data_IF_475979429998
#
_entry.id   IF_475979429998
#
_cell.length_a   1.000
_cell.length_b   1.000
_cell.length_c   1.000
_cell.angle_alpha   90.00
_cell.angle_beta   90.00
_cell.angle_gamma   90.00
#
_symmetry.space_group_name_H-M   'P 1'
#
loop_
_entity.id
_entity.type
_entity.pdbx_description
1 polymer ?
#
# COMPACT_ATOMS: atom_id res chain seq x y z
N UNK A 1 -78.64 8.72 14.70
CA UNK A 1 -79.71 8.35 15.36
C UNK A 1 -79.58 6.67 14.26
N UNK A 2 -79.73 5.69 14.79
CA UNK A 2 -80.01 4.21 13.62
C UNK A 2 -78.74 3.38 14.05
N UNK A 3 -78.89 2.29 15.14
CA UNK A 3 -78.41 1.23 15.39
C UNK A 3 -78.98 0.26 14.66
N UNK A 4 -78.48 -0.50 14.05
CA UNK A 4 -78.53 -2.16 13.25
C UNK A 4 -77.66 -3.07 13.80
N UNK A 5 -78.33 -4.37 14.24
CA UNK A 5 -77.58 -5.12 15.06
C UNK A 5 -76.68 -6.24 14.49
N UNK A 6 -76.19 -7.03 14.87
CA UNK A 6 -75.23 -7.68 14.90
C UNK A 6 -75.97 -9.31 15.32
N UNK A 7 -75.50 -10.04 13.77
CA UNK A 7 -76.38 -11.54 14.13
C UNK A 7 -74.89 -12.33 13.77
N UNK A 8 -74.79 -13.11 14.74
CA UNK A 8 -73.66 -14.18 15.25
C UNK A 8 -74.23 -15.44 14.39
N UNK A 9 -73.16 -15.62 12.96
CA UNK A 9 -73.43 -17.23 12.32
C UNK A 9 -72.18 -17.75 13.15
N UNK A 10 -71.95 -19.04 13.70
CA UNK A 10 -71.06 -19.50 14.37
C UNK A 10 -71.55 -20.49 13.24
N UNK A 11 -69.84 -20.74 12.74
CA UNK A 11 -69.53 -21.84 11.36
C UNK A 11 -68.53 -22.68 12.22
N UNK A 12 -68.45 -24.08 11.74
CA UNK A 12 -67.42 -25.10 12.54
C UNK A 12 -66.19 -25.19 12.05
N UNK A 13 -65.44 -25.28 12.86
CA UNK A 13 -64.20 -25.56 12.67
C UNK A 13 -63.73 -27.24 11.62
N UNK A 14 -63.00 -26.96 10.54
CA UNK A 14 -62.69 -27.93 9.86
C UNK A 14 -60.76 -27.45 9.96
N UNK A 15 -59.91 -28.59 10.34
CA UNK A 15 -58.86 -28.47 10.37
C UNK A 15 -58.15 -28.29 8.88
N UNK A 16 -57.90 -27.28 8.05
CA UNK A 16 -57.21 -27.58 6.82
C UNK A 16 -55.57 -27.68 6.97
N UNK A 17 -55.19 -28.68 7.06
CA UNK A 17 -53.25 -28.50 7.00
C UNK A 17 -52.87 -27.81 5.55
N UNK A 18 -52.73 -26.61 5.59
CA UNK A 18 -51.89 -25.43 4.93
C UNK A 18 -50.28 -26.34 5.36
N UNK A 19 -49.71 -26.86 4.23
CA UNK A 19 -48.98 -27.27 3.43
C UNK A 19 -47.75 -25.97 3.28
N UNK A 20 -47.50 -25.32 4.16
CA UNK A 20 -46.18 -23.89 3.87
C UNK A 20 -44.85 -24.71 3.48
N UNK A 21 -45.20 -24.47 1.67
CA UNK A 21 -43.98 -24.90 0.93
C UNK A 21 -43.22 -23.75 0.80
N UNK A 22 -42.43 -23.56 2.30
CA UNK A 22 -41.03 -22.78 2.22
C UNK A 22 -40.38 -22.84 0.74
N UNK A 23 -40.51 -21.67 0.15
CA UNK A 23 -39.75 -21.02 -1.10
C UNK A 23 -38.75 -20.48 -0.03
N UNK A 24 -37.72 -21.31 -0.05
CA UNK A 24 -36.11 -20.64 0.31
C UNK A 24 -35.76 -20.12 -0.75
N UNK A 25 -35.94 -18.27 -0.39
CA UNK A 25 -35.03 -17.56 -1.19
C UNK A 25 -33.93 -18.07 -0.74
N UNK A 26 -33.03 -18.65 -1.73
CA UNK A 26 -31.37 -18.40 -1.51
C UNK A 26 -30.99 -17.76 -1.75
N UNK A 27 -30.77 -16.80 -0.57
CA UNK A 27 -29.65 -15.48 -0.32
C UNK A 27 -28.70 -15.73 -1.30
N UNK A 28 -29.04 -15.12 -2.52
CA UNK A 28 -27.15 -15.38 -3.51
C UNK A 28 -26.37 -14.34 -2.81
N UNK A 29 -25.58 -15.30 -2.16
CA UNK A 29 -24.15 -14.46 -1.90
C UNK A 29 -23.37 -13.26 -2.72
N UNK A 30 -23.60 -12.63 -2.25
CA UNK A 30 -22.75 -11.06 -3.30
C UNK A 30 -21.70 -11.37 -3.87
N UNK A 31 -21.80 -11.22 -5.31
CA UNK A 31 -20.53 -11.84 -6.11
C UNK A 31 -19.22 -11.23 -5.32
N UNK A 32 -17.71 -11.82 -5.56
CA UNK A 32 -17.08 -11.75 -4.68
C UNK A 32 -16.77 -9.88 -5.11
N UNK A 33 -15.97 -9.24 -4.38
CA UNK A 33 -15.17 -8.24 -4.09
C UNK A 33 -13.97 -7.96 -6.05
N UNK A 34 -14.64 -7.03 -6.87
CA UNK A 34 -13.77 -6.97 -8.21
C UNK A 34 -11.96 -6.82 -7.71
N UNK A 35 -11.18 -7.73 -8.48
CA UNK A 35 -10.18 -7.73 -7.54
C UNK A 35 -9.59 -6.08 -7.88
N UNK A 36 -8.78 -5.88 -6.98
CA UNK A 36 -8.54 -4.11 -6.79
C UNK A 36 -7.34 -4.62 -7.59
N UNK A 37 -7.28 -3.22 -8.74
CA UNK A 37 -6.36 -2.79 -9.51
C UNK A 37 -4.90 -3.28 -9.27
N UNK A 38 -4.24 -4.11 -9.25
CA UNK A 38 -2.51 -4.60 -9.52
C UNK A 38 -2.27 -3.10 -9.40
N UNK A 39 -0.90 -3.40 -8.78
CA UNK A 39 0.17 -1.75 -8.48
C UNK A 39 0.92 -1.95 -9.83
N UNK A 40 1.03 -1.77 -10.88
CA UNK A 40 2.30 -1.96 -11.82
C UNK A 40 3.45 -1.47 -11.41
N UNK A 41 4.55 -2.64 -11.63
CA UNK A 41 5.56 -2.52 -11.17
C UNK A 41 6.91 -1.28 -12.04
N UNK A 42 6.58 -0.12 -11.48
CA UNK A 42 7.16 0.83 -12.09
C UNK A 42 8.29 1.69 -11.95
N UNK A 43 8.51 0.93 -11.02
CA UNK A 43 9.77 0.90 -10.24
C UNK A 43 10.92 0.67 -10.57
N UNK A 44 12.14 1.83 -11.07
CA UNK A 44 13.25 1.35 -12.07
C UNK A 44 14.64 1.45 -10.93
N UNK A 45 14.40 2.35 -9.34
CA UNK A 45 15.52 2.35 -8.50
C UNK A 45 14.63 2.18 -6.69
N UNK A 46 15.64 1.73 -6.08
CA UNK A 46 15.25 1.76 -4.58
C UNK A 46 15.30 3.48 -4.15
N UNK A 47 14.63 3.35 -3.23
CA UNK A 47 14.39 5.39 -2.24
C UNK A 47 15.86 5.43 -1.70
N UNK A 48 16.58 4.21 -1.25
CA UNK A 48 17.58 4.59 -0.62
C UNK A 48 18.84 3.62 -1.27
N UNK A 49 20.24 3.63 -1.32
CA UNK A 49 21.11 2.62 -1.67
C UNK A 49 20.58 1.97 -3.12
N UNK A 50 21.42 0.93 -3.26
CA UNK A 50 21.22 0.13 -4.59
C UNK A 50 20.27 -1.46 -3.93
N UNK A 51 20.39 -1.90 -2.68
CA UNK A 51 19.59 -2.99 -2.03
C UNK A 51 19.62 -2.63 -0.73
N UNK A 52 18.73 -2.38 0.19
CA UNK A 52 18.56 -1.48 1.38
C UNK A 52 18.23 -2.94 2.37
N UNK A 53 18.03 -2.98 3.51
CA UNK A 53 18.01 -3.54 4.69
C UNK A 53 16.26 -2.90 4.74
N UNK A 54 15.50 -3.95 4.20
CA UNK A 54 14.16 -3.50 5.11
C UNK A 54 14.09 -3.51 6.61
N UNK A 55 13.94 -2.67 7.99
CA UNK A 55 14.09 -3.10 8.65
C UNK A 55 12.66 -3.16 8.80
N UNK A 56 11.50 -2.75 8.34
CA UNK A 56 10.25 -2.87 9.05
C UNK A 56 9.51 -2.91 7.89
N UNK A 57 8.66 -4.41 7.26
CA UNK A 57 7.79 -4.57 6.77
C UNK A 57 6.18 -3.77 6.57
N UNK A 58 5.63 -3.77 5.36
CA UNK A 58 4.19 -2.90 5.41
C UNK A 58 3.43 -3.99 5.86
N UNK A 59 2.64 -3.45 7.21
CA UNK A 59 1.75 -3.59 8.19
C UNK A 59 0.36 -3.37 7.76
N UNK A 60 -0.76 -3.49 7.13
CA UNK A 60 -1.44 -2.54 6.70
C UNK A 60 -2.65 -2.85 8.24
N UNK A 61 -2.72 -1.66 8.63
CA UNK A 61 -3.78 -1.27 9.90
C UNK A 61 -5.24 -1.89 9.60
N UNK A 62 -5.74 -2.72 10.29
CA UNK A 62 -7.29 -2.93 10.40
C UNK A 62 -8.26 -2.14 9.57
N UNK A 63 -7.89 -1.21 10.44
CA UNK A 63 -8.96 0.13 10.22
C UNK A 63 -8.31 1.76 9.83
N UNK A 64 -8.37 2.57 9.21
CA UNK A 64 -8.20 3.93 8.32
C UNK A 64 -7.16 4.07 9.81
N UNK A 65 -7.60 4.38 11.10
CA UNK A 65 -6.90 4.96 12.08
C UNK A 65 -6.43 3.60 13.05
N UNK A 66 -6.35 2.37 12.78
CA UNK A 66 -5.83 1.74 13.45
C UNK A 66 -4.36 1.69 13.32
N UNK A 67 -3.63 0.63 14.43
CA UNK A 67 -2.47 0.32 14.30
C UNK A 67 -2.29 -0.45 13.25
N UNK A 68 -0.67 0.07 12.90
CA UNK A 68 -0.12 -0.97 11.50
C UNK A 68 1.22 -0.41 11.53
N UNK A 69 1.86 -0.56 10.18
CA UNK A 69 2.72 0.19 9.13
C UNK A 69 2.54 0.63 7.84
N UNK A 70 2.46 1.87 7.52
CA UNK A 70 1.42 2.75 6.70
C UNK A 70 2.59 2.45 5.20
N UNK A 71 3.81 1.90 5.51
CA UNK A 71 5.09 1.74 4.06
C UNK A 71 6.30 1.01 4.72
N UNK A 72 7.17 0.71 4.39
CA UNK A 72 8.52 0.04 4.62
C UNK A 72 9.75 1.44 5.51
N UNK A 73 10.06 0.32 6.23
CA UNK A 73 11.53 1.37 7.21
C UNK A 73 12.75 0.68 6.09
N UNK A 74 13.37 1.64 5.63
CA UNK A 74 14.69 1.26 4.66
C UNK A 74 15.73 1.48 5.35
N UNK A 75 16.76 0.76 5.89
CA UNK A 75 18.31 1.10 6.44
C UNK A 75 18.88 2.26 5.55
N UNK A 76 19.10 3.40 6.46
CA UNK A 76 19.59 4.44 5.73
C UNK A 76 20.05 5.78 6.79
N UNK A 77 21.84 5.12 6.73
CA UNK A 77 21.95 6.30 7.86
C UNK A 77 22.21 7.80 7.11
N UNK A 78 22.15 8.79 8.18
CA UNK A 78 21.37 10.34 7.77
C UNK A 78 22.53 11.30 7.11
N UNK A 79 22.09 11.48 6.30
CA UNK A 79 22.56 12.10 4.54
C UNK A 79 22.61 11.27 3.48
N UNK A 80 21.94 10.04 3.92
CA UNK A 80 21.94 9.07 2.98
C UNK A 80 21.18 9.70 1.68
N UNK A 81 21.06 10.01 -0.04
CA UNK A 81 20.47 10.20 -0.69
C UNK A 81 19.43 9.61 -1.02
N UNK A 82 18.09 10.36 -0.70
CA UNK A 82 17.12 9.80 -1.08
C UNK A 82 16.68 10.13 -2.49
N UNK A 83 16.13 8.94 -3.40
CA UNK A 83 16.11 8.94 -4.62
C UNK A 83 14.28 8.80 -5.05
N UNK A 84 13.80 9.37 -5.92
CA UNK A 84 12.44 8.71 -6.33
C UNK A 84 12.64 7.57 -6.88
N UNK A 85 11.71 6.50 -6.71
CA UNK A 85 11.64 5.17 -7.24
C UNK A 85 11.14 4.99 -8.69
N UNK A 86 10.17 5.96 -9.21
CA UNK A 86 9.82 6.24 -10.42
C UNK A 86 9.44 8.02 -11.05
N UNK A 87 9.53 8.15 -12.48
CA UNK A 87 9.15 9.39 -13.04
C UNK A 87 7.79 9.84 -12.39
N UNK A 88 8.36 10.94 -12.17
CA UNK A 88 6.77 12.05 -11.49
C UNK A 88 7.13 13.12 -11.63
N UNK A 89 5.71 14.14 -10.78
CA UNK A 89 5.89 15.39 -9.75
C UNK A 89 6.14 15.40 -8.76
N UNK A 90 6.85 16.12 -7.92
CA UNK A 90 6.72 16.61 -6.74
C UNK A 90 5.17 16.95 -6.42
N UNK A 91 4.63 16.31 -5.32
CA UNK A 91 3.03 16.91 -4.95
C UNK A 91 3.71 17.68 -3.94
N UNK A 92 4.14 17.30 -2.76
CA UNK A 92 4.69 18.22 -1.74
C UNK A 92 6.21 17.95 -1.63
N UNK A 93 6.81 19.17 -0.96
CA UNK A 93 8.44 18.72 -0.05
C UNK A 93 8.27 19.64 1.27
N UNK A 94 8.29 19.20 2.49
CA UNK A 94 8.22 20.42 3.47
C UNK A 94 8.40 19.65 4.99
N UNK A 95 7.81 19.99 5.72
CA UNK A 95 7.68 19.94 7.04
C UNK A 95 6.29 19.40 7.37
N UNK A 96 6.32 18.29 7.89
CA UNK A 96 4.64 17.33 8.54
C UNK A 96 4.92 17.49 9.97
N UNK A 97 5.07 17.92 10.63
CA UNK A 97 4.81 18.06 12.56
C UNK A 97 5.97 17.76 12.97
N UNK A 98 6.75 18.63 12.14
CA UNK A 98 8.23 18.35 12.91
C UNK A 98 9.17 17.79 11.61
N UNK A 99 9.11 16.71 11.12
CA UNK A 99 9.32 15.69 10.14
C UNK A 99 9.61 16.09 8.71
N UNK A 100 10.67 15.99 7.73
CA UNK A 100 10.87 16.54 6.74
C UNK A 100 10.01 14.84 5.62
N UNK A 101 9.32 15.54 5.08
CA UNK A 101 8.34 15.03 4.05
C UNK A 101 8.54 15.26 2.53
N UNK A 102 8.62 14.30 1.79
CA UNK A 102 8.91 14.38 0.04
C UNK A 102 7.60 13.49 -0.25
N UNK A 103 6.47 13.99 -1.13
CA UNK A 103 5.99 13.27 -2.31
C UNK A 103 5.86 13.35 -3.45
N UNK A 104 5.54 12.24 -4.65
CA UNK A 104 5.59 12.14 -5.28
C UNK A 104 4.74 11.82 -6.25
N UNK A 105 3.97 12.10 -7.23
CA UNK A 105 2.79 11.44 -7.66
C UNK A 105 3.47 10.71 -9.17
N UNK A 106 3.45 9.64 -9.43
CA UNK A 106 3.84 9.00 -10.29
C UNK A 106 3.01 8.83 -11.90
N UNK A 107 3.79 9.34 -12.54
CA UNK A 107 3.61 9.67 -14.31
C UNK A 107 2.92 8.31 -14.76
N UNK A 108 1.47 8.42 -15.44
CA UNK A 108 0.93 7.82 -15.98
C UNK A 108 0.17 6.56 -15.16
N UNK A 109 0.21 7.19 -13.58
CA UNK A 109 -0.50 6.18 -12.73
C UNK A 109 -1.31 6.95 -11.91
N UNK A 110 -1.86 6.34 -10.87
CA UNK A 110 -3.22 6.74 -10.08
C UNK A 110 -2.03 6.99 -8.55
N UNK A 111 -1.03 6.63 -8.32
CA UNK A 111 -0.46 6.46 -7.26
C UNK A 111 0.99 7.60 -6.88
N UNK A 112 1.03 7.84 -5.35
CA UNK A 112 1.83 8.18 -4.82
C UNK A 112 3.34 7.66 -3.71
N UNK A 113 4.39 8.51 -4.22
CA UNK A 113 4.94 8.18 -2.84
C UNK A 113 5.47 9.20 -2.01
N UNK A 114 5.55 8.09 -0.79
CA UNK A 114 6.17 9.39 0.46
C UNK A 114 7.37 8.99 1.04
N UNK A 115 8.20 9.76 1.15
CA UNK A 115 9.71 9.63 1.68
C UNK A 115 9.83 10.40 3.02
N UNK A 116 9.82 9.87 4.44
CA UNK A 116 10.19 10.75 5.37
C UNK A 116 11.16 9.63 6.42
N UNK A 117 12.05 10.32 7.11
CA UNK A 117 12.66 12.16 7.42
C UNK A 117 13.42 12.30 6.15
N UNK A 118 13.22 13.56 5.61
CA UNK A 118 14.21 13.80 4.55
C UNK A 118 14.03 15.11 4.44
N UNK A 119 15.18 15.43 4.20
CA UNK A 119 15.37 17.33 4.11
C UNK A 119 15.73 17.14 2.49
N UNK A 120 14.17 17.37 2.11
CA UNK A 120 14.39 18.24 0.36
C UNK A 120 15.38 19.22 -0.30
N UNK A 121 15.89 18.79 -1.28
CA UNK A 121 16.57 19.32 -1.86
C UNK A 121 16.20 19.75 -3.28
N UNK A 122 14.33 19.03 -3.38
CA UNK A 122 13.04 19.55 -4.67
C UNK A 122 12.03 20.45 -3.85
N UNK A 123 11.50 20.68 -4.51
CA UNK A 123 10.07 21.66 -4.60
C UNK A 123 9.00 20.58 -4.91
N UNK A 124 7.65 21.73 -4.61
CA UNK A 124 6.34 21.28 -5.11
C UNK A 124 6.28 21.71 -6.20
N UNK A 125 5.59 20.92 -7.17
CA UNK A 125 5.70 21.14 -8.87
C UNK A 125 6.90 20.83 -9.76
N UNK A 126 8.44 20.16 -9.23
CA UNK A 126 9.58 19.68 -9.62
C UNK A 126 8.81 18.13 -10.27
N UNK A 127 9.62 18.41 -11.17
CA UNK A 127 9.80 17.22 -12.30
C UNK A 127 10.89 16.09 -11.79
N UNK A 128 10.81 14.79 -11.59
CA UNK A 128 12.17 14.07 -11.15
C UNK A 128 11.69 12.58 -12.19
N UNK A 129 12.84 12.36 -12.57
CA UNK A 129 13.07 11.07 -13.22
C UNK A 129 13.41 10.07 -12.12
N UNK A 130 13.12 8.33 -12.82
CA UNK A 130 13.31 7.66 -11.66
C UNK A 130 14.88 7.44 -10.84
N UNK A 131 15.20 7.41 -9.86
CA UNK A 131 16.80 7.10 -9.69
C UNK A 131 17.26 8.82 -9.33
N UNK A 132 16.22 9.63 -9.32
CA UNK A 132 16.82 11.23 -9.18
C UNK A 132 16.64 11.82 -7.58
N UNK A 133 17.95 12.24 -7.15
CA UNK A 133 17.86 12.84 -5.67
C UNK A 133 16.57 13.33 -5.56
N UNK A 134 15.71 13.49 -4.22
CA UNK A 134 14.73 14.28 -3.70
C UNK A 134 15.39 15.21 -2.37
N UNK A 135 16.39 14.78 -2.03
CA UNK A 135 16.58 14.93 -0.72
C UNK A 135 17.82 13.64 0.09
N UNK A 136 18.03 14.35 0.91
CA UNK A 136 18.79 13.47 1.83
C UNK A 136 18.45 12.75 3.42
N UNK A 137 18.41 11.84 3.28
CA UNK A 137 17.51 11.13 4.81
C UNK A 137 17.99 11.84 6.13
N UNK A 138 17.05 12.26 6.68
CA UNK A 138 17.84 13.17 8.59
C UNK A 138 17.63 12.10 9.45
N UNK A 139 18.13 12.58 10.18
CA UNK A 139 18.44 11.61 11.48
C UNK A 139 17.60 12.03 12.71
N UNK A 140 16.39 12.51 12.51
CA UNK A 140 15.80 13.02 13.50
C UNK A 140 14.18 12.04 14.06
N UNK A 141 14.59 11.62 14.94
CA UNK A 141 12.65 11.37 15.43
C UNK A 141 12.53 9.55 14.95
N UNK A 142 13.40 8.98 14.23
CA UNK A 142 13.31 7.41 13.62
C UNK A 142 12.35 6.79 14.68
N UNK A 143 11.49 5.89 14.11
CA UNK A 143 11.06 4.97 15.07
C UNK A 143 12.20 3.94 15.12
N UNK A 144 12.95 3.87 13.85
CA UNK A 144 13.88 2.57 13.95
C UNK A 144 15.01 2.41 14.77
N UNK A 145 15.94 1.98 15.22
CA UNK A 145 16.56 1.62 16.37
C UNK A 145 17.95 2.05 15.49
N UNK A 146 17.89 2.38 14.34
CA UNK A 146 18.78 2.71 13.51
C UNK A 146 18.42 3.78 12.84
N UNK A 147 19.27 4.59 11.90
CA UNK A 147 18.57 5.42 11.12
C UNK A 147 18.08 4.99 10.29
N UNK A 148 16.53 5.58 9.63
CA UNK A 148 15.85 4.68 7.96
C UNK A 148 14.89 5.45 7.68
N UNK A 149 14.85 5.34 6.21
CA UNK A 149 13.49 6.31 6.04
C UNK A 149 12.12 5.48 5.29
N UNK A 150 11.32 5.48 6.36
CA UNK A 150 9.58 5.27 5.93
C UNK A 150 9.52 5.40 4.17
N UNK A 151 8.82 4.57 3.59
CA UNK A 151 8.81 4.71 2.17
C UNK A 151 7.57 4.12 2.28
N UNK A 152 6.20 5.43 1.99
CA UNK A 152 5.04 5.00 1.76
C UNK A 152 4.72 4.90 0.20
N UNK A 153 3.22 4.00 -0.01
CA UNK A 153 2.60 3.82 -1.29
C UNK A 153 1.19 4.48 -1.02
N UNK A 154 0.72 4.86 -1.73
CA UNK A 154 -0.70 5.44 -1.54
C UNK A 154 -1.32 5.33 -3.10
N UNK A 155 -2.10 5.07 -3.31
CA UNK A 155 -3.71 5.33 -4.17
C UNK A 155 -4.63 6.22 -3.44
N UNK A 156 -4.86 7.40 -3.64
CA UNK A 156 -6.00 8.36 -3.32
C UNK A 156 -5.34 8.35 -1.75
N UNK A 157 -6.40 8.15 -0.76
CA UNK A 157 -6.10 7.75 0.84
C UNK A 157 -6.07 6.57 0.73
N UNK A 158 -5.65 5.40 0.45
CA UNK A 158 -5.21 4.08 0.20
C UNK A 158 -3.89 3.97 0.24
N UNK A 159 -3.44 3.73 1.53
CA UNK A 159 -1.91 2.76 1.45
C UNK A 159 -1.95 1.54 1.04
N UNK A 160 -1.08 1.44 0.41
CA UNK A 160 -0.29 -0.02 -0.50
C UNK A 160 1.21 -0.12 0.20
N UNK A 161 1.23 -1.52 -0.24
CA UNK A 161 2.49 -2.09 0.55
C UNK A 161 3.86 -0.90 -0.55
N UNK A 162 4.09 -0.30 -0.46
CA UNK A 162 5.37 0.12 -1.63
C UNK A 162 6.15 -0.94 -2.23
N UNK A 163 6.65 -2.09 -1.96
CA UNK A 163 7.60 -3.05 -2.44
C UNK A 163 6.88 -3.47 -3.68
N UNK A 164 5.42 -3.59 -3.84
CA UNK A 164 5.22 -3.64 -5.50
C UNK A 164 5.16 -3.28 -6.19
N UNK A 165 5.62 -1.83 -5.64
CA UNK A 165 6.30 -0.95 -7.02
C UNK A 165 7.42 -1.27 -7.94
N UNK A 166 8.25 -2.46 -7.17
CA UNK A 166 9.63 -2.63 -7.45
C UNK A 166 9.36 -3.71 -8.40
N UNK A 167 10.00 -3.93 -9.46
CA UNK A 167 9.93 -5.40 -10.21
C UNK A 167 10.80 -6.13 -9.93
N UNK A 168 10.49 -7.53 -9.59
CA UNK A 168 11.25 -8.77 -9.56
C UNK A 168 12.77 -8.76 -9.32
N UNK A 169 13.18 -8.50 -10.41
CA UNK A 169 14.89 -8.06 -10.83
C UNK A 169 15.26 -7.16 -9.76
N UNK A 170 14.54 -6.25 -9.50
CA UNK A 170 15.39 -4.73 -8.41
C UNK A 170 14.86 -5.91 -6.66
N UNK A 171 13.95 -6.59 -6.57
CA UNK A 171 13.72 -6.92 -5.15
C UNK A 171 14.37 -8.52 -4.71
N UNK A 172 14.77 -9.49 -5.69
CA UNK A 172 15.38 -10.70 -5.59
C UNK A 172 17.02 -10.04 -6.45
N UNK A 173 17.82 -10.25 -4.95
CA UNK A 173 19.19 -10.36 -5.89
C UNK A 173 19.25 -11.26 -7.09
N UNK A 174 19.46 -10.94 -8.04
CA UNK A 174 20.08 -11.80 -9.18
C UNK A 174 20.74 -12.86 -8.74
N UNK A 175 20.72 -14.34 -9.43
CA UNK A 175 21.52 -15.56 -8.78
C UNK A 175 22.92 -15.08 -9.02
N UNK A 176 23.64 -15.21 -7.37
CA UNK A 176 25.18 -15.17 -7.30
C UNK A 176 26.01 -15.60 -8.46
N UNK A 177 26.44 -14.20 -9.82
CA UNK A 177 27.09 -15.56 -10.29
C UNK A 177 28.78 -15.25 -9.52
N UNK A 178 29.37 -16.07 -9.38
CA UNK A 178 30.99 -15.83 -9.42
C UNK A 178 31.49 -15.42 -10.41
N UNK A 179 32.53 -14.46 -9.63
CA UNK A 179 33.32 -14.15 -10.62
C UNK A 179 34.44 -15.00 -11.27
N UNK A 180 34.32 -15.95 -12.80
CA UNK A 180 35.83 -16.57 -12.87
C UNK A 180 36.97 -16.48 -12.08
N UNK A 181 37.61 -17.58 -10.80
CA UNK A 181 38.80 -18.11 -10.77
C UNK A 181 39.69 -17.62 -11.55
N UNK A 182 40.63 -16.59 -11.75
CA UNK A 182 41.68 -16.67 -12.90
C UNK A 182 42.93 -17.15 -11.95
N UNK A 183 43.38 -18.66 -12.93
CA UNK A 183 44.37 -19.36 -12.37
C UNK A 183 44.19 -20.83 -11.79
N UNK A 184 42.94 -20.95 -11.68
CA UNK A 184 42.78 -22.47 -11.01
C UNK A 184 42.85 -23.50 -12.08
N UNK A 185 43.72 -24.44 -11.91
CA UNK A 185 43.67 -25.58 -12.95
C UNK A 185 42.56 -25.94 -13.62
N UNK A 186 41.67 -26.48 -14.56
CA UNK A 186 41.05 -27.54 -14.62
C UNK A 186 41.06 -28.86 -13.89
N UNK A 187 40.71 -29.50 -13.35
CA UNK A 187 40.55 -30.90 -12.96
C UNK A 187 40.73 -31.90 -13.94
N UNK A 188 41.95 -32.69 -14.16
CA UNK A 188 41.89 -33.45 -15.15
C UNK A 188 41.40 -35.05 -15.13
#
# INVERSE_FOLDING_TARGET
MRRVPMTWAAALLGPALAALTSWAWADAAPPPPAPSPSVPAVGRAWPVGTHPAVLRGWEPPATAYGRGHRGVDLAAPAGTPVRAVAAGRVSFAGRVAGRGVVSVELTGTDLRTTYEPVRASVHKGDEVKAGEAVGTAEPTGSHCAVTCVHWGLLRGDTYLDPLSLLPPWLLHRGPSRLLPVLGVPLPT
#
